data_IF_350995597310
#
_entry.id   IF_350995597310
#
_cell.length_a   1.000
_cell.length_b   1.000
_cell.length_c   1.000
_cell.angle_alpha   90.00
_cell.angle_beta   90.00
_cell.angle_gamma   90.00
#
_symmetry.space_group_name_H-M   'P 1'
#
loop_
_entity.id
_entity.type
_entity.pdbx_description
1 polymer ?
#
# COMPACT_ATOMS: atom_id res chain seq x y z
N UNK A 1 6.05 -28.51 8.20
CA UNK A 1 5.88 -28.04 8.67
C UNK A 1 4.86 -26.54 7.87
N UNK A 2 3.99 -26.23 8.57
CA UNK A 2 3.19 -25.55 8.28
C UNK A 2 3.20 -23.66 8.21
N UNK A 3 3.71 -23.49 7.15
CA UNK A 3 4.31 -21.54 6.75
C UNK A 3 3.13 -20.39 6.13
N UNK A 4 2.55 -20.19 7.00
CA UNK A 4 1.49 -18.81 7.49
C UNK A 4 2.20 -17.42 6.37
N UNK A 5 2.17 -17.53 5.06
CA UNK A 5 2.60 -16.73 4.39
C UNK A 5 1.44 -15.55 3.85
N UNK A 6 1.34 -14.48 2.85
CA UNK A 6 0.96 -13.32 2.57
C UNK A 6 0.72 -14.03 1.22
N UNK A 7 -0.49 -14.08 0.44
CA UNK A 7 -1.09 -14.93 -0.66
C UNK A 7 -0.73 -14.22 -1.72
N UNK A 8 -0.51 -12.59 -1.51
CA UNK A 8 -0.43 -11.64 -2.76
C UNK A 8 0.24 -10.25 -1.81
N UNK A 9 0.72 -9.58 -2.51
CA UNK A 9 1.55 -8.56 -2.19
C UNK A 9 0.54 -7.42 -1.40
N UNK A 10 1.29 -6.32 -0.58
CA UNK A 10 0.13 -5.44 0.41
C UNK A 10 0.90 -4.45 -0.46
N UNK A 11 0.43 -3.19 -0.46
CA UNK A 11 1.17 -2.31 -0.50
C UNK A 11 0.07 -0.80 -0.85
N UNK A 12 0.76 -0.02 -1.20
CA UNK A 12 -0.41 1.57 -1.10
C UNK A 12 -0.43 2.10 -2.73
N UNK A 13 -1.34 2.93 -2.90
CA UNK A 13 -1.18 3.53 -3.92
C UNK A 13 -0.36 4.86 -3.64
N UNK A 14 0.47 5.75 -4.37
CA UNK A 14 0.97 6.92 -4.76
C UNK A 14 1.10 7.55 -6.21
N UNK A 15 1.85 8.49 -5.89
CA UNK A 15 1.10 9.45 -7.09
C UNK A 15 1.42 9.08 -8.46
N UNK A 16 0.39 9.83 -9.20
CA UNK A 16 0.40 8.73 -10.43
C UNK A 16 -0.28 7.49 -10.88
N UNK A 17 -0.77 7.06 -9.51
CA UNK A 17 -1.46 5.55 -9.39
C UNK A 17 -0.58 4.34 -9.66
N UNK A 18 0.30 4.69 -9.13
CA UNK A 18 1.69 3.55 -9.16
C UNK A 18 1.61 2.87 -7.51
N UNK A 19 1.12 1.09 -7.57
CA UNK A 19 1.00 0.54 -6.60
C UNK A 19 2.44 0.34 -5.97
N UNK A 20 2.62 0.62 -4.78
CA UNK A 20 3.86 0.39 -4.68
C UNK A 20 4.01 -0.79 -3.71
N UNK A 21 4.55 -2.24 -3.43
CA UNK A 21 4.66 -2.81 -2.19
C UNK A 21 5.43 -2.34 -1.39
N UNK A 22 4.40 -2.85 0.12
CA UNK A 22 5.30 -2.88 1.01
C UNK A 22 5.61 -4.00 1.64
N UNK A 23 4.43 -5.23 1.33
CA UNK A 23 4.85 -6.29 2.00
C UNK A 23 4.90 -7.33 0.47
N UNK A 24 5.68 -8.12 0.33
CA UNK A 24 6.00 -9.37 -1.05
C UNK A 24 5.17 -10.29 -0.64
N UNK A 25 4.26 -10.91 -1.88
CA UNK A 25 3.20 -12.46 -2.11
C UNK A 25 4.60 -12.99 -0.93
N UNK A 26 4.23 -13.88 -0.20
CA UNK A 26 4.46 -15.16 0.08
C UNK A 26 5.73 -14.66 1.47
N UNK A 27 5.44 -13.64 1.79
CA UNK A 27 6.33 -13.29 2.87
C UNK A 27 5.46 -13.55 4.52
N UNK A 28 6.35 -14.42 5.09
CA UNK A 28 6.04 -15.23 6.25
C UNK A 28 5.14 -14.24 7.03
N UNK A 29 3.87 -14.81 7.51
CA UNK A 29 3.38 -13.67 8.80
C UNK A 29 3.52 -14.62 10.50
N UNK A 30 4.01 -14.00 11.17
CA UNK A 30 3.68 -12.13 11.23
C UNK A 30 4.29 -11.14 10.81
N UNK A 31 4.45 -10.20 10.04
CA UNK A 31 5.47 -9.56 9.79
C UNK A 31 5.19 -7.85 9.63
N UNK A 32 5.64 -6.71 9.46
CA UNK A 32 5.47 -5.42 9.60
C UNK A 32 6.37 -4.64 8.84
N UNK A 33 6.04 -3.76 8.14
CA UNK A 33 6.64 -2.82 7.43
C UNK A 33 6.43 -1.98 7.23
N UNK A 34 6.98 -0.52 7.91
CA UNK A 34 6.91 0.66 7.70
C UNK A 34 7.77 1.32 6.72
N UNK A 35 7.12 2.68 5.69
CA UNK A 35 7.58 3.29 5.16
C UNK A 35 7.42 4.84 4.94
N UNK A 36 8.01 5.72 4.81
CA UNK A 36 8.02 7.14 5.05
C UNK A 36 7.37 7.58 3.50
N UNK A 37 6.55 8.30 3.63
CA UNK A 37 5.82 8.84 2.37
C UNK A 37 6.17 10.25 2.27
N UNK A 38 5.87 11.14 2.12
CA UNK A 38 5.82 12.64 1.59
C UNK A 38 4.37 12.95 0.33
N UNK A 39 3.87 13.92 1.06
CA UNK A 39 2.95 14.68 0.28
C UNK A 39 3.59 14.51 -1.14
N UNK A 40 2.83 14.27 -2.03
CA UNK A 40 3.01 14.78 -3.57
C UNK A 40 3.35 16.18 -3.81
N UNK A 41 2.39 17.31 -3.24
CA UNK A 41 1.89 18.71 -3.47
C UNK A 41 2.64 19.46 -2.14
N UNK A 42 3.03 20.83 -2.33
CA UNK A 42 3.28 21.34 -1.10
C UNK A 42 1.68 22.31 -0.81
N UNK A 43 1.75 22.17 0.39
CA UNK A 43 0.39 22.41 1.48
C UNK A 43 -1.18 21.88 0.86
N UNK A 44 -0.64 20.23 0.47
CA UNK A 44 -1.58 18.78 0.42
C UNK A 44 -2.67 19.23 1.89
N UNK A 45 -3.85 19.21 1.64
CA UNK A 45 -4.59 19.37 3.48
C UNK A 45 -4.88 18.02 3.71
N UNK A 46 -4.66 17.14 3.11
CA UNK A 46 -5.11 16.02 3.01
C UNK A 46 -4.63 15.06 2.62
N UNK A 47 -3.69 13.86 2.97
CA UNK A 47 -3.17 12.48 2.17
C UNK A 47 -4.23 11.44 2.29
N UNK A 48 -4.77 10.91 0.83
CA UNK A 48 -4.97 9.31 0.89
C UNK A 48 -3.96 8.10 0.76
N UNK A 49 -4.36 7.76 1.85
CA UNK A 49 -3.74 6.30 1.86
C UNK A 49 -4.52 5.50 1.62
N UNK A 50 -4.78 4.82 -0.04
CA UNK A 50 -4.77 3.61 -0.51
C UNK A 50 -4.58 2.70 -0.62
N UNK A 51 -4.99 1.45 0.18
CA UNK A 51 -4.55 -0.06 0.90
C UNK A 51 -4.62 -0.63 -0.81
N UNK A 52 -4.15 -1.45 -1.28
CA UNK A 52 -4.03 -2.49 -2.21
C UNK A 52 -3.63 -3.76 -1.80
N UNK A 53 -3.98 -4.58 -2.41
CA UNK A 53 -3.17 -6.01 -2.58
C UNK A 53 -3.27 -6.67 -3.72
N UNK A 54 -2.23 -6.61 -4.54
CA UNK A 54 -2.05 -7.83 -5.74
C UNK A 54 -0.61 -7.32 -6.20
N UNK A 55 -0.47 -7.97 -7.47
CA UNK A 55 1.11 -7.78 -8.18
C UNK A 55 0.83 -6.63 -9.38
N UNK A 56 -0.02 -6.04 -9.68
CA UNK A 56 0.11 -5.05 -11.13
C UNK A 56 0.64 -3.83 -10.61
N UNK A 57 1.10 -3.39 -11.32
CA UNK A 57 2.02 -2.28 -11.10
C UNK A 57 1.30 -0.75 -10.84
N UNK A 58 0.12 -0.60 -11.50
CA UNK A 58 -1.19 0.08 -11.72
C UNK A 58 -2.20 -0.10 -10.72
N UNK A 59 -2.57 0.68 -9.69
CA UNK A 59 -3.27 0.81 -8.15
C UNK A 59 -4.94 -0.02 -8.57
N UNK A 60 -5.02 0.51 -10.14
CA UNK A 60 -6.42 0.25 -10.45
C UNK A 60 -6.32 -1.16 -10.92
N UNK A 61 -5.82 -1.79 -11.21
CA UNK A 61 -5.56 -3.46 -11.80
C UNK A 61 -5.43 -3.89 -10.44
N UNK A 62 -5.28 -3.54 -8.92
CA UNK A 62 -5.18 -4.00 -8.14
C UNK A 62 -6.71 -4.01 -6.81
N UNK A 63 -6.56 -5.29 -6.19
CA UNK A 63 -7.85 -5.11 -5.25
C UNK A 63 -7.72 -4.12 -3.97
N UNK A 64 -8.50 -3.00 -4.39
CA UNK A 64 -8.28 -1.79 -3.06
C UNK A 64 -9.35 -3.08 -2.22
N UNK A 65 -8.19 -2.80 -0.44
CA UNK A 65 -8.52 -3.27 0.61
C UNK A 65 -8.99 -2.53 1.36
N UNK A 66 -9.19 -1.13 1.05
CA UNK A 66 -9.57 0.29 2.16
C UNK A 66 -8.83 1.75 1.55
N UNK A 67 -9.88 2.44 1.97
CA UNK A 67 -9.17 3.81 1.74
C UNK A 67 -8.98 4.56 2.84
N UNK A 68 -8.34 5.49 3.40
CA UNK A 68 -8.09 6.12 4.54
C UNK A 68 -7.35 7.71 4.31
N UNK A 69 -7.86 8.80 4.85
CA UNK A 69 -7.66 10.07 4.53
C UNK A 69 -6.90 10.07 5.64
N UNK A 70 -6.04 10.71 5.93
CA UNK A 70 -4.86 11.38 6.38
C UNK A 70 -5.51 12.89 6.50
N UNK A 71 -6.38 13.76 7.52
CA UNK A 71 -6.18 14.93 7.48
C UNK A 71 -5.51 15.63 8.21
N UNK A 72 -5.57 17.06 8.78
CA UNK A 72 -4.25 18.07 9.16
C UNK A 72 -3.19 17.84 9.30
N UNK A 73 -2.48 18.20 8.46
CA UNK A 73 -1.03 18.01 7.89
C UNK A 73 -0.24 19.50 7.36
#
# INVERSE_FOLDING_TARGET
VLLDVTPLSLGIETMGGVFTKLIDRNTTIPTSKSQVFSTAADNQPAVDIHVLQGERPMAADNKTLGRFQLTDI
#
